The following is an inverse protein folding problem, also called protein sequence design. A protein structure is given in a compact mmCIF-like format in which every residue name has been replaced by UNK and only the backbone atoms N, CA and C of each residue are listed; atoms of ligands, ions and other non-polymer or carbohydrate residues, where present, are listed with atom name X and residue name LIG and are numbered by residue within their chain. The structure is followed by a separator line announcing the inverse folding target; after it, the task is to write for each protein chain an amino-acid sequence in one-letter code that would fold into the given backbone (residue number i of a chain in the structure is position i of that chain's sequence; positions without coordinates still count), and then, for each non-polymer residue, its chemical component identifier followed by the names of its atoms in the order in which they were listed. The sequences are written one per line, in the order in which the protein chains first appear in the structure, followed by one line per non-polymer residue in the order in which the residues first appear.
data_IF_203131793700
#
_entry.id   IF_203131793700
#
_cell.length_a   1.000
_cell.length_b   1.000
_cell.length_c   1.000
_cell.angle_alpha   90.00
_cell.angle_beta   90.00
_cell.angle_gamma   90.00
#
_symmetry.space_group_name_H-M   'P 1'
#
loop_
_entity.id
_entity.type
_entity.pdbx_description
1 polymer ?
#
# COMPACT_ATOMS: atom_id res chain seq x y z
N UNK A 1 -48.68 -3.45 -1.70
CA UNK A 1 -48.75 -3.85 -3.16
C UNK A 1 -47.55 -5.11 -3.63
N UNK A 2 -47.49 -6.39 -3.67
CA UNK A 2 -46.18 -7.34 -3.91
C UNK A 2 -46.34 -7.33 -5.88
N UNK A 3 -44.77 -6.57 -6.25
CA UNK A 3 -45.11 -6.61 -7.31
C UNK A 3 -44.70 -8.48 -8.23
N UNK A 4 -45.32 -8.05 -9.36
CA UNK A 4 -45.46 -9.97 -9.84
C UNK A 4 -43.54 -9.86 -10.44
N UNK A 5 -43.21 -11.26 -10.64
CA UNK A 5 -42.04 -11.42 -11.24
C UNK A 5 -41.44 -10.73 -12.14
N UNK A 6 -42.02 -10.76 -13.38
CA UNK A 6 -41.99 -9.62 -14.91
C UNK A 6 -41.81 -8.21 -14.33
N UNK A 7 -42.84 -7.76 -13.26
CA UNK A 7 -42.86 -6.31 -12.96
C UNK A 7 -41.43 -5.86 -12.11
N UNK A 8 -40.59 -6.71 -10.83
CA UNK A 8 -39.70 -7.14 -10.79
C UNK A 8 -38.73 -6.71 -11.43
N UNK A 9 -38.19 -7.89 -12.40
CA UNK A 9 -37.34 -7.69 -13.30
C UNK A 9 -37.13 -6.54 -13.97
N UNK A 10 -38.80 -6.07 -14.64
CA UNK A 10 -38.85 -4.40 -15.25
C UNK A 10 -37.94 -3.52 -14.17
N UNK A 11 -38.00 -3.53 -13.13
CA UNK A 11 -38.12 -2.39 -12.36
C UNK A 11 -36.39 -2.75 -11.85
N UNK A 12 -35.80 -3.49 -11.92
CA UNK A 12 -34.39 -4.03 -11.54
C UNK A 12 -33.33 -3.75 -12.95
N UNK A 13 -33.88 -3.34 -14.43
CA UNK A 13 -33.43 -3.20 -15.45
C UNK A 13 -33.68 -1.73 -15.25
N UNK A 14 -34.75 -1.13 -14.94
CA UNK A 14 -34.85 0.57 -15.24
C UNK A 14 -33.84 0.98 -13.98
N UNK A 15 -33.59 0.91 -12.89
CA UNK A 15 -32.85 1.30 -11.77
C UNK A 15 -31.82 0.51 -12.12
N UNK A 16 -31.17 -0.09 -12.74
CA UNK A 16 -29.63 -0.65 -13.45
C UNK A 16 -29.13 0.71 -14.67
N UNK A 17 -30.68 0.79 -15.58
CA UNK A 17 -30.07 1.75 -16.08
C UNK A 17 -29.84 3.36 -15.40
N UNK A 18 -31.06 3.92 -14.42
CA UNK A 18 -30.87 5.18 -14.15
C UNK A 18 -29.65 5.04 -13.19
N UNK A 19 -29.04 4.64 -12.11
CA UNK A 19 -27.69 4.47 -11.83
C UNK A 19 -26.72 4.18 -12.64
N UNK A 20 -26.78 3.60 -13.88
CA UNK A 20 -25.53 3.63 -14.41
C UNK A 20 -25.80 5.37 -14.93
N UNK A 21 -26.53 5.85 -15.30
CA UNK A 21 -26.27 6.96 -16.09
C UNK A 21 -25.93 8.14 -15.17
N UNK A 22 -26.73 7.97 -13.71
CA UNK A 22 -26.27 8.96 -12.32
C UNK A 22 -24.58 8.69 -12.36
N UNK A 23 -24.36 7.68 -12.16
CA UNK A 23 -22.83 7.40 -12.16
C UNK A 23 -21.99 8.30 -13.23
N UNK A 24 -22.67 7.76 -14.71
CA UNK A 24 -21.80 8.72 -15.79
C UNK A 24 -21.63 9.59 -15.61
N UNK A 25 -22.88 10.87 -15.30
CA UNK A 25 -23.06 11.98 -14.62
C UNK A 25 -21.80 12.43 -14.28
N UNK A 26 -21.97 11.81 -13.00
CA UNK A 26 -21.13 12.31 -11.98
C UNK A 26 -19.62 12.06 -12.31
N UNK A 27 -19.44 11.16 -12.93
CA UNK A 27 -17.77 10.90 -13.53
C UNK A 27 -17.50 12.07 -14.48
N UNK A 28 -18.34 12.61 -15.41
CA UNK A 28 -18.54 13.71 -16.58
C UNK A 28 -18.02 14.76 -15.58
N UNK A 29 -18.64 15.38 -14.56
CA UNK A 29 -18.88 16.36 -13.98
C UNK A 29 -17.38 16.31 -13.15
N UNK A 30 -16.67 15.57 -12.87
CA UNK A 30 -15.42 15.25 -12.06
C UNK A 30 -14.44 15.26 -13.05
N UNK A 31 -14.40 14.80 -13.92
CA UNK A 31 -13.24 14.82 -15.03
C UNK A 31 -13.05 15.68 -15.69
N UNK A 32 -14.35 16.44 -15.74
CA UNK A 32 -14.05 17.97 -16.63
C UNK A 32 -13.39 19.07 -15.26
N UNK A 33 -14.01 18.80 -13.99
CA UNK A 33 -13.24 19.96 -13.16
C UNK A 33 -11.99 19.22 -12.81
N UNK A 34 -11.17 17.87 -12.76
CA UNK A 34 -9.93 17.85 -12.95
C UNK A 34 -8.97 18.39 -14.36
N UNK A 35 -9.59 17.84 -14.89
CA UNK A 35 -8.83 18.58 -16.49
C UNK A 35 -9.17 20.23 -16.46
N UNK A 36 -9.97 21.05 -16.03
CA UNK A 36 -10.05 22.32 -15.95
C UNK A 36 -8.93 22.90 -14.78
N UNK A 37 -8.79 22.28 -13.67
CA UNK A 37 -8.05 22.52 -12.56
C UNK A 37 -6.36 22.28 -13.46
N UNK A 38 -6.25 21.59 -13.78
CA UNK A 38 -4.91 21.03 -14.87
C UNK A 38 -4.53 21.69 -15.44
N UNK A 39 -5.10 22.25 -16.62
CA UNK A 39 -5.08 23.06 -17.45
C UNK A 39 -4.54 24.70 -16.54
N UNK A 40 -5.32 25.00 -15.70
CA UNK A 40 -5.02 25.95 -14.91
C UNK A 40 -4.03 25.93 -14.27
N UNK A 41 -3.31 25.12 -13.71
CA UNK A 41 -2.54 24.92 -13.53
C UNK A 41 -1.15 24.96 -14.51
N UNK A 42 -1.14 24.79 -15.96
CA UNK A 42 -0.21 24.55 -16.98
C UNK A 42 0.05 26.28 -17.16
N UNK A 43 -1.71 26.72 -17.19
CA UNK A 43 -0.95 28.36 -17.95
C UNK A 43 -0.48 29.21 -16.63
N UNK A 44 -0.80 28.86 -15.22
CA UNK A 44 0.22 29.34 -14.22
C UNK A 44 1.28 29.00 -14.25
N UNK A 45 1.89 27.76 -14.46
CA UNK A 45 3.23 27.50 -14.58
C UNK A 45 4.25 27.99 -16.21
N UNK A 46 3.51 28.40 -17.13
CA UNK A 46 3.53 28.80 -18.48
C UNK A 46 4.30 30.55 -18.23
N UNK A 47 2.80 30.84 -17.24
CA UNK A 47 3.05 32.49 -17.48
C UNK A 47 4.63 32.80 -16.18
N UNK A 48 4.69 31.89 -15.27
CA UNK A 48 5.93 31.83 -14.14
C UNK A 48 7.14 31.61 -15.08
N UNK A 49 7.22 30.93 -16.05
CA UNK A 49 8.26 30.91 -16.70
C UNK A 49 8.76 32.02 -17.91
N UNK A 50 7.93 32.24 -18.32
CA UNK A 50 7.74 33.41 -19.43
C UNK A 50 8.32 34.57 -18.47
N UNK A 51 7.94 34.73 -17.08
CA UNK A 51 8.40 35.57 -16.40
C UNK A 51 9.12 35.66 -15.35
N UNK A 52 10.30 34.62 -15.75
CA UNK A 52 11.24 33.80 -14.44
C UNK A 52 12.58 34.74 -14.40
N UNK A 53 12.39 35.96 -15.25
CA UNK A 53 13.41 36.83 -14.98
C UNK A 53 13.35 37.97 -14.26
N UNK A 54 12.56 37.79 -12.96
CA UNK A 54 11.68 39.09 -12.16
C UNK A 54 11.65 38.03 -10.74
N UNK A 55 12.37 38.44 -9.98
CA UNK A 55 12.00 38.34 -8.51
C UNK A 55 10.58 38.20 -7.95
N UNK A 56 9.99 37.58 -7.70
CA UNK A 56 8.93 37.32 -7.23
C UNK A 56 7.79 37.62 -7.70
N UNK A 57 8.07 37.66 -9.11
CA UNK A 57 6.71 37.56 -10.29
C UNK A 57 5.55 36.57 -9.89
N UNK A 58 5.80 35.33 -9.17
CA UNK A 58 4.86 34.24 -9.47
C UNK A 58 4.31 34.24 -7.82
N UNK A 59 4.53 35.03 -7.14
CA UNK A 59 3.66 34.92 -5.95
C UNK A 59 2.75 36.29 -5.96
N UNK A 60 3.23 37.28 -7.12
CA UNK A 60 2.41 38.66 -7.33
C UNK A 60 1.43 38.58 -8.24
N UNK A 61 1.96 37.69 -9.02
CA UNK A 61 0.91 36.82 -10.62
C UNK A 61 -0.13 36.32 -9.49
N UNK A 62 0.03 34.83 -8.47
CA UNK A 62 -1.07 34.03 -7.94
C UNK A 62 -2.06 35.17 -7.02
N UNK A 63 -1.41 36.20 -6.27
CA UNK A 63 -1.93 36.91 -5.92
C UNK A 63 -2.82 37.70 -6.78
N UNK A 64 -2.55 38.50 -7.68
CA UNK A 64 -3.29 39.12 -8.49
C UNK A 64 -4.48 38.12 -9.50
N UNK A 65 -4.35 37.13 -9.87
CA UNK A 65 -5.39 36.13 -10.23
C UNK A 65 -5.84 35.98 -9.25
N UNK A 66 -5.73 35.13 -8.16
CA UNK A 66 -6.59 35.36 -6.96
C UNK A 66 -7.96 36.38 -6.63
N UNK A 67 -7.24 37.43 -6.98
CA UNK A 67 -8.43 38.62 -6.27
C UNK A 67 -9.06 38.98 -7.57
N UNK A 68 -8.90 38.84 -9.13
CA UNK A 68 -9.91 38.96 -10.47
C UNK A 68 -10.94 38.00 -10.04
N UNK A 69 -10.36 36.58 -10.34
CA UNK A 69 -10.79 34.79 -10.23
C UNK A 69 -12.01 35.32 -9.56
N UNK A 70 -11.39 35.40 -8.15
CA UNK A 70 -12.59 35.35 -6.87
C UNK A 70 -13.78 36.19 -7.27
N UNK A 71 -13.20 37.04 -7.34
CA UNK A 71 -14.43 38.40 -7.86
C UNK A 71 -15.21 37.99 -8.80
N UNK A 72 -15.08 37.01 -10.02
CA UNK A 72 -15.73 36.54 -10.76
C UNK A 72 -16.65 35.35 -10.49
N UNK A 73 -15.34 34.53 -10.49
CA UNK A 73 -16.39 33.11 -10.42
C UNK A 73 -16.06 32.48 -8.88
N UNK A 74 -15.83 33.58 -7.33
CA UNK A 74 -15.82 32.92 -6.65
C UNK A 74 -15.18 32.46 -5.56
N UNK A 75 -14.92 31.68 -4.36
CA UNK A 75 -13.80 31.00 -3.69
C UNK A 75 -13.20 29.99 -4.00
N UNK A 76 -13.88 29.83 -5.28
CA UNK A 76 -13.01 28.61 -5.97
C UNK A 76 -12.00 28.48 -6.44
N UNK A 77 -10.90 30.09 -6.46
CA UNK A 77 -9.92 30.67 -7.06
C UNK A 77 -8.91 31.50 -6.16
N UNK A 78 -9.26 31.15 -4.42
CA UNK A 78 -7.98 31.26 -3.78
C UNK A 78 -6.77 31.11 -3.90
N UNK A 79 -5.55 32.06 -3.68
CA UNK A 79 -4.59 31.75 -3.26
C UNK A 79 -3.94 30.33 -3.62
N UNK A 80 -4.21 29.33 -2.24
CA UNK A 80 -4.07 28.25 -1.74
C UNK A 80 -4.81 27.26 -3.18
N UNK A 81 -5.73 27.81 -3.77
CA UNK A 81 -6.20 26.54 -4.84
C UNK A 81 -5.65 26.80 -5.91
N UNK A 82 -5.10 28.28 -6.41
CA UNK A 82 -4.06 28.02 -7.53
C UNK A 82 -2.77 27.17 -7.05
N UNK A 83 -2.48 27.42 -6.15
CA UNK A 83 -1.16 26.58 -5.88
C UNK A 83 -1.53 25.28 -6.08
N UNK A 84 -2.23 25.10 -5.50
CA UNK A 84 -2.59 23.38 -5.54
C UNK A 84 -3.18 22.87 -6.99
N UNK A 85 -3.68 23.97 -8.06
CA UNK A 85 -4.02 23.44 -9.35
C UNK A 85 -2.55 23.65 -9.92
N UNK A 86 -1.43 24.48 -9.84
CA UNK A 86 0.03 25.05 -10.18
C UNK A 86 0.30 23.41 -10.06
N UNK A 87 0.58 22.94 -8.17
CA UNK A 87 1.44 21.98 -7.87
C UNK A 87 0.93 20.55 -8.96
N UNK A 88 -0.64 20.50 -9.30
CA UNK A 88 -1.20 19.73 -9.58
C UNK A 88 -0.36 18.91 -11.08
N UNK A 89 -0.27 20.18 -12.10
CA UNK A 89 0.00 20.08 -13.39
C UNK A 89 1.81 19.69 -13.36
N UNK A 90 3.12 20.27 -12.65
CA UNK A 90 3.77 20.21 -12.17
C UNK A 90 4.01 18.53 -11.69
N UNK A 91 3.45 18.21 -10.40
CA UNK A 91 3.25 16.60 -10.31
C UNK A 91 2.77 15.77 -11.58
N UNK A 92 1.88 16.11 -12.29
CA UNK A 92 1.30 15.19 -12.80
C UNK A 92 1.10 15.59 -14.78
N UNK A 93 2.78 16.07 -14.80
CA UNK A 93 2.67 16.34 -16.08
C UNK A 93 2.49 15.62 -17.45
N UNK A 94 1.78 14.01 -17.62
CA UNK A 94 1.35 13.42 -18.43
C UNK A 94 -0.13 13.12 -18.25
N UNK A 95 -0.91 13.95 -17.58
CA UNK A 95 -2.16 13.30 -17.10
C UNK A 95 -3.13 13.58 -18.07
N UNK A 96 -2.86 14.30 -19.29
CA UNK A 96 -4.06 14.56 -20.73
C UNK A 96 -2.60 14.03 -21.26
N UNK A 97 -3.19 13.79 -22.67
CA UNK A 97 -2.04 13.48 -23.58
C UNK A 97 -1.67 14.18 -24.35
N UNK A 98 -0.51 14.36 -24.94
CA UNK A 98 0.39 15.13 -25.35
C UNK A 98 -0.91 16.13 -26.79
N UNK A 99 -1.19 15.32 -27.35
CA UNK A 99 -2.48 15.65 -28.41
C UNK A 99 -3.80 16.47 -28.09
N UNK A 100 -4.00 16.23 -26.68
CA UNK A 100 -4.93 17.48 -26.28
C UNK A 100 -4.15 18.35 -25.37
N UNK A 101 -3.24 18.79 -24.63
CA UNK A 101 -2.17 19.14 -23.85
C UNK A 101 -2.28 20.46 -25.05
N UNK A 102 -1.81 20.10 -26.73
CA UNK A 102 -1.58 21.33 -27.38
C UNK A 102 -2.88 21.77 -27.72
N UNK A 103 -4.13 21.29 -28.19
CA UNK A 103 -5.13 21.48 -28.27
C UNK A 103 -5.84 22.62 -27.80
N UNK A 104 -5.23 22.98 -27.07
CA UNK A 104 -5.79 24.09 -25.62
C UNK A 104 -4.84 25.72 -26.31
N UNK A 105 -4.51 25.43 -27.70
CA UNK A 105 -4.55 27.32 -28.14
C UNK A 105 -5.63 27.82 -28.00
N UNK A 106 -5.05 28.70 -27.23
CA UNK A 106 -6.68 30.21 -26.85
C UNK A 106 -6.34 30.61 -28.46
N UNK A 107 -7.33 30.18 -28.92
CA UNK A 107 -7.37 31.33 -30.29
C UNK A 107 -7.44 32.88 -30.00
N UNK A 108 -6.51 33.27 -29.33
CA UNK A 108 -6.44 34.75 -29.03
C UNK A 108 -6.69 35.51 -30.32
N UNK A 109 -7.33 35.10 -31.49
CA UNK A 109 -7.66 36.12 -32.23
C UNK A 109 -9.29 36.14 -32.34
N UNK A 110 -10.09 35.61 -32.27
CA UNK A 110 -11.54 35.74 -32.17
C UNK A 110 -11.99 37.37 -31.13
N UNK A 111 -11.49 38.10 -31.24
CA UNK A 111 -12.14 39.29 -31.23
C UNK A 111 -13.17 39.98 -31.73
N UNK A 112 -13.54 39.66 -32.79
CA UNK A 112 -14.77 39.47 -33.93
C UNK A 112 -15.89 39.09 -34.04
N UNK A 113 -16.75 38.13 -33.06
CA UNK A 113 -17.92 37.79 -33.34
C UNK A 113 -18.52 37.54 -31.69
N UNK A 114 -18.78 38.64 -31.74
CA UNK A 114 -19.83 38.31 -29.86
C UNK A 114 -20.83 38.53 -30.38
N UNK A 115 -21.33 38.01 -30.85
CA UNK A 115 -23.32 37.61 -31.42
C UNK A 115 -23.48 36.52 -31.69
N UNK A 116 -23.45 35.38 -31.21
CA UNK A 116 -24.55 34.13 -31.10
C UNK A 116 -24.27 33.05 -30.11
N UNK A 117 -24.63 32.48 -28.94
CA UNK A 117 -24.07 32.21 -28.37
C UNK A 117 -23.75 30.51 -28.63
N UNK A 118 -22.97 29.79 -28.75
CA UNK A 118 -22.23 28.80 -28.42
C UNK A 118 -20.76 28.69 -27.96
N UNK A 119 -20.67 28.60 -27.04
CA UNK A 119 -19.32 28.32 -25.80
C UNK A 119 -18.57 27.35 -26.93
N UNK A 120 -17.67 28.03 -27.51
CA UNK A 120 -16.51 27.30 -28.20
C UNK A 120 -15.33 26.27 -27.46
N UNK A 121 -15.52 27.07 -25.80
CA UNK A 121 -14.83 26.30 -25.04
C UNK A 121 -15.38 24.82 -24.12
N UNK A 122 -16.37 24.74 -24.27
CA UNK A 122 -16.89 23.54 -23.66
C UNK A 122 -17.35 22.28 -24.54
N UNK A 123 -17.40 23.06 -25.70
CA UNK A 123 -17.11 21.76 -26.80
C UNK A 123 -15.54 21.06 -26.70
N UNK A 124 -14.93 22.05 -26.42
CA UNK A 124 -13.32 21.30 -26.83
C UNK A 124 -12.96 20.41 -25.25
N UNK A 125 -13.59 20.69 -24.42
CA UNK A 125 -13.66 20.21 -22.73
C UNK A 125 -14.35 19.01 -22.79
N UNK A 126 -15.14 18.43 -24.05
CA UNK A 126 -15.97 17.51 -23.73
C UNK A 126 -15.92 16.86 -25.26
N UNK A 127 -14.40 17.10 -25.92
CA UNK A 127 -13.92 16.16 -27.09
C UNK A 127 -12.58 15.95 -26.09
N UNK A 128 -12.36 16.32 -25.33
CA UNK A 128 -10.88 15.26 -24.77
C UNK A 128 -11.82 14.87 -23.82
N UNK A 129 -12.57 14.67 -23.01
CA UNK A 129 -13.43 13.93 -21.88
C UNK A 129 -13.86 12.59 -22.73
N UNK A 130 -14.17 12.89 -24.24
CA UNK A 130 -14.83 11.82 -25.04
C UNK A 130 -13.95 10.79 -25.10
N UNK A 131 -12.66 11.30 -25.89
CA UNK A 131 -11.23 10.51 -26.05
C UNK A 131 -10.71 9.76 -24.53
N UNK A 132 -10.48 10.59 -24.15
CA UNK A 132 -10.09 9.63 -22.67
C UNK A 132 -10.84 8.68 -22.44
N UNK A 133 -11.80 9.15 -21.96
CA UNK A 133 -13.13 7.80 -21.39
C UNK A 133 -12.82 6.52 -22.50
N UNK A 134 -12.68 6.69 -23.81
CA UNK A 134 -12.86 5.63 -24.59
C UNK A 134 -11.58 4.76 -24.21
N UNK A 135 -10.64 5.64 -23.93
CA UNK A 135 -8.88 4.48 -23.72
C UNK A 135 -8.49 4.05 -22.17
N UNK A 136 -9.88 2.98 -21.14
CA UNK A 136 -9.68 2.68 -20.63
C UNK A 136 -8.70 1.66 -20.08
N UNK A 137 -9.06 0.64 -20.99
CA UNK A 137 -8.44 -0.56 -20.83
C UNK A 137 -6.61 -0.41 -20.96
N UNK A 138 -6.01 0.70 -20.82
CA UNK A 138 -4.41 0.95 -20.84
C UNK A 138 -4.18 1.89 -19.48
N UNK A 139 -5.11 2.34 -18.61
CA UNK A 139 -4.38 3.52 -17.72
C UNK A 139 -3.19 2.97 -17.11
N UNK A 140 -3.02 3.86 -16.44
CA UNK A 140 -1.50 4.03 -15.75
C UNK A 140 -1.37 4.89 -15.02
N UNK A 141 -1.12 4.82 -13.37
CA UNK A 141 -0.53 6.05 -12.99
C UNK A 141 -0.21 7.49 -13.30
N UNK A 142 -0.51 8.07 -12.80
CA UNK A 142 -0.42 9.39 -13.43
C UNK A 142 -1.20 10.08 -14.30
N UNK A 143 -1.97 8.92 -15.06
CA UNK A 143 -2.82 9.38 -16.42
C UNK A 143 -4.34 9.60 -15.61
N UNK A 144 -5.39 10.61 -16.29
CA UNK A 144 -6.81 10.88 -16.13
C UNK A 144 -7.74 9.99 -16.07
N UNK A 145 -8.14 9.61 -14.89
CA UNK A 145 -8.72 8.51 -14.47
C UNK A 145 -10.36 8.99 -13.71
N UNK A 146 -11.46 8.92 -14.81
CA UNK A 146 -12.73 9.71 -14.05
C UNK A 146 -13.31 8.84 -12.85
N UNK A 147 -12.41 7.95 -12.32
CA UNK A 147 -12.93 7.57 -10.71
C UNK A 147 -12.68 8.28 -9.82
N UNK A 148 -11.35 9.08 -10.25
CA UNK A 148 -10.68 9.97 -9.09
C UNK A 148 -11.07 11.38 -9.35
N UNK A 149 -11.79 11.85 -8.45
CA UNK A 149 -12.17 13.82 -8.51
C UNK A 149 -11.08 14.57 -8.32
N UNK A 150 -11.54 15.74 -8.05
CA UNK A 150 -10.23 17.00 -8.16
C UNK A 150 -9.92 16.39 -6.29
N UNK A 151 -10.86 15.97 -5.48
CA UNK A 151 -10.38 16.27 -3.88
C UNK A 151 -9.47 14.91 -3.52
N UNK A 152 -9.67 13.80 -4.77
CA UNK A 152 -8.31 12.55 -4.55
C UNK A 152 -7.54 13.49 -4.74
N UNK A 153 -7.11 14.03 -6.13
CA UNK A 153 -5.82 14.54 -6.67
C UNK A 153 -5.23 15.32 -5.39
N UNK A 154 -5.94 16.43 -4.88
CA UNK A 154 -5.25 17.09 -3.96
C UNK A 154 -4.85 16.69 -2.87
N UNK A 155 -5.34 15.02 -2.26
CA UNK A 155 -4.93 14.44 -1.33
C UNK A 155 -3.35 13.76 -1.46
N UNK A 156 -3.20 13.11 -3.02
CA UNK A 156 -2.45 12.47 -3.85
C UNK A 156 -0.98 13.48 -3.89
N UNK A 157 -1.65 14.92 -3.96
CA UNK A 157 -0.71 16.04 -3.79
C UNK A 157 0.33 15.82 -2.27
N UNK A 158 -0.41 15.19 -1.43
CA UNK A 158 0.32 15.42 -0.10
C UNK A 158 1.28 14.15 0.00
N UNK A 159 1.26 13.48 -0.73
CA UNK A 159 2.31 12.37 -1.19
C UNK A 159 3.85 12.95 -1.93
N UNK A 160 4.94 12.76 -1.70
CA UNK A 160 6.24 13.39 -2.12
C UNK A 160 6.59 12.62 -3.14
N UNK A 161 7.06 11.21 -2.45
CA UNK A 161 7.35 10.13 -3.52
C UNK A 161 6.40 9.39 -4.59
N UNK A 162 6.73 9.68 -5.79
CA UNK A 162 6.32 9.22 -6.96
C UNK A 162 5.65 7.66 -6.75
N UNK A 163 6.10 6.87 -6.37
CA UNK A 163 6.16 5.30 -6.03
C UNK A 163 5.24 5.21 -5.50
N UNK A 164 5.03 6.12 -4.56
CA UNK A 164 4.52 5.92 -3.48
C UNK A 164 2.77 6.45 -3.69
N UNK A 165 3.00 7.93 -4.51
CA UNK A 165 1.59 8.58 -4.97
C UNK A 165 0.82 7.36 -6.29
N UNK A 166 1.80 6.96 -6.89
CA UNK A 166 1.47 5.86 -7.82
C UNK A 166 0.67 4.61 -7.43
N UNK A 167 0.96 4.30 -5.78
CA UNK A 167 0.40 2.59 -5.37
C UNK A 167 -1.22 3.69 -5.03
N UNK A 168 -0.89 4.95 -4.49
CA UNK A 168 -2.23 5.17 -3.67
C UNK A 168 -3.35 5.05 -4.62
N UNK A 169 -3.08 6.08 -6.03
CA UNK A 169 -3.61 5.97 -7.42
C UNK A 169 -4.37 5.00 -7.62
N UNK A 170 -3.43 3.79 -8.07
CA UNK A 170 -4.02 2.14 -7.85
C UNK A 170 -4.50 1.37 -7.00
N UNK A 171 -4.70 1.58 -5.86
CA UNK A 171 -5.09 1.07 -4.55
C UNK A 171 -6.63 2.29 -4.39
N UNK A 172 -6.63 3.33 -4.45
CA UNK A 172 -8.19 4.02 -4.60
C UNK A 172 -8.82 3.76 -5.25
N UNK A 173 -8.58 3.15 -7.02
CA UNK A 173 -9.48 2.98 -7.96
C UNK A 173 -9.76 1.15 -7.45
N UNK A 174 -8.62 0.48 -7.16
CA UNK A 174 -9.09 -1.18 -6.62
C UNK A 174 -10.03 -1.39 -5.70
N UNK A 175 -10.00 -0.42 -4.77
CA UNK A 175 -10.87 -0.44 -3.76
C UNK A 175 -12.26 0.73 -3.41
N UNK A 176 -11.94 1.66 -4.56
CA UNK A 176 -13.27 2.40 -4.25
C UNK A 176 -13.24 3.36 -3.39
N UNK A 177 -11.90 3.66 -2.89
CA UNK A 177 -11.78 4.52 -1.60
C UNK A 177 -12.79 6.37 -1.98
N UNK A 178 -13.14 6.42 -0.98
CA UNK A 178 -13.20 7.94 -1.46
C UNK A 178 -12.28 8.75 -0.75
N UNK A 179 -12.05 9.77 -0.86
CA UNK A 179 -10.99 11.01 -0.74
C UNK A 179 -10.31 10.97 1.16
N UNK A 180 -11.63 10.91 2.03
CA UNK A 180 -10.95 10.73 3.31
C UNK A 180 -10.82 8.92 3.51
N UNK A 181 -10.78 8.06 3.17
CA UNK A 181 -10.69 6.71 3.18
C UNK A 181 -9.00 6.79 2.74
N UNK A 182 -8.85 7.91 1.24
CA UNK A 182 -7.52 7.82 0.95
C UNK A 182 -6.54 8.30 1.87
N UNK A 183 -7.12 9.51 2.60
CA UNK A 183 -6.63 10.55 3.31
C UNK A 183 -5.64 9.81 4.23
N UNK A 184 -6.95 8.75 5.27
CA UNK A 184 -6.34 8.28 6.22
C UNK A 184 -5.37 6.91 5.64
N UNK A 185 -5.62 6.74 4.60
CA UNK A 185 -4.57 5.04 4.01
C UNK A 185 -3.21 6.02 3.96
N UNK A 186 -2.89 7.30 3.40
CA UNK A 186 -1.93 7.97 3.49
C UNK A 186 -1.41 8.49 4.29
N UNK A 187 -2.36 8.76 5.69
CA UNK A 187 -1.85 9.18 7.20
C UNK A 187 -0.81 8.32 7.81
N UNK A 188 -1.69 6.75 7.53
CA UNK A 188 -1.53 5.57 8.27
C UNK A 188 -0.30 4.74 7.77
N UNK A 189 0.94 5.60 6.77
CA UNK A 189 1.77 5.26 5.98
C UNK A 189 1.34 3.82 5.13
N UNK A 190 0.45 3.34 4.46
CA UNK A 190 -0.23 2.13 3.90
C UNK A 190 1.17 1.61 3.23
N UNK A 191 1.59 2.86 1.94
CA UNK A 191 2.78 2.43 1.13
C UNK A 191 4.00 1.60 1.81
N UNK A 192 4.52 2.73 2.94
CA UNK A 192 5.80 2.21 3.87
C UNK A 192 5.57 0.58 4.69
N UNK A 193 4.63 1.07 5.35
CA UNK A 193 4.19 -0.41 5.56
C UNK A 193 4.28 -1.32 5.27
N UNK A 194 3.19 -1.30 3.63
CA UNK A 194 3.51 -2.92 3.23
C UNK A 194 5.17 -2.70 2.28
N UNK A 195 5.93 -1.93 1.98
CA UNK A 195 7.26 -1.78 1.31
C UNK A 195 8.09 -2.41 2.37
N UNK A 196 7.58 -2.17 3.77
CA UNK A 196 8.94 -2.74 4.71
C UNK A 196 9.50 -3.62 5.14
N UNK A 197 8.02 -5.16 4.11
CA UNK A 197 8.34 -6.10 4.27
C UNK A 197 8.80 -7.01 2.74
N UNK A 198 9.36 -5.63 1.88
CA UNK A 198 9.31 -6.61 0.61
C UNK A 198 10.94 -5.27 0.17
N UNK A 199 11.92 -6.80 -0.92
CA UNK A 199 12.40 -6.33 -1.39
C UNK A 199 12.36 -5.18 -2.88
N UNK A 200 13.63 -4.76 -3.28
CA UNK A 200 13.44 -3.28 -4.15
C UNK A 200 11.91 -3.81 -5.17
N UNK A 201 12.61 -5.35 -5.69
CA UNK A 201 11.39 -5.13 -6.81
C UNK A 201 9.78 -5.76 -6.30
N UNK A 202 9.70 -5.71 -5.10
CA UNK A 202 8.16 -6.42 -4.54
C UNK A 202 7.83 -4.44 -4.47
N UNK A 203 8.69 -3.53 -4.10
CA UNK A 203 8.80 -2.17 -3.56
C UNK A 203 7.95 -1.65 -5.23
N UNK A 204 8.66 -2.11 -6.00
CA UNK A 204 8.32 -1.23 -7.75
C UNK A 204 7.46 -2.23 -8.20
N UNK A 205 6.59 -3.37 -7.77
CA UNK A 205 5.28 -4.00 -8.43
C UNK A 205 4.47 -3.16 -7.59
N UNK A 206 4.21 -2.87 -6.24
CA UNK A 206 3.70 -2.17 -5.15
C UNK A 206 3.29 -0.96 -6.18
N UNK A 207 4.10 -0.27 -6.88
CA UNK A 207 4.13 1.17 -7.21
C UNK A 207 3.21 1.04 -8.50
N UNK A 208 3.37 -0.14 -9.48
CA UNK A 208 2.88 -0.63 -10.56
C UNK A 208 1.75 -0.90 -11.08
N UNK A 209 1.52 -2.23 -9.84
CA UNK A 209 0.17 -2.67 -10.05
C UNK A 209 -0.75 -3.05 -8.78
N UNK A 210 -0.07 -1.98 -7.54
CA UNK A 210 -1.25 -2.11 -6.38
C UNK A 210 -0.73 -3.36 -5.77
N UNK A 211 -1.56 -3.58 -4.76
CA UNK A 211 -1.51 -4.79 -3.53
C UNK A 211 -1.97 -6.00 -4.49
N UNK A 212 -1.31 -7.19 -4.92
CA UNK A 212 -1.45 -8.30 -5.36
C UNK A 212 -1.40 -8.92 -3.99
N UNK A 213 -2.86 -9.71 -3.67
CA UNK A 213 -3.42 -10.45 -2.62
C UNK A 213 -2.85 -12.17 -3.38
N UNK A 214 -1.80 -13.01 -3.41
CA UNK A 214 -1.44 -13.90 -4.33
C UNK A 214 -1.51 -15.19 -2.70
N UNK A 215 -0.78 -14.35 -1.58
CA UNK A 215 -0.59 -15.77 -0.27
C UNK A 215 -0.67 -14.91 0.74
N UNK A 216 -1.04 -15.90 1.80
CA UNK A 216 -1.57 -15.31 3.28
C UNK A 216 -0.51 -14.11 3.40
N UNK A 217 0.70 -14.47 3.56
CA UNK A 217 1.72 -13.05 3.57
C UNK A 217 1.23 -11.84 2.76
N UNK A 218 0.44 -11.78 2.01
CA UNK A 218 0.45 -10.38 1.19
C UNK A 218 -1.12 -9.99 1.61
N UNK A 219 -1.57 -10.44 3.24
CA UNK A 219 -2.73 -9.20 3.40
C UNK A 219 -2.28 -8.99 4.83
N UNK A 220 -1.31 -9.50 5.40
CA UNK A 220 -0.29 -9.17 6.56
C UNK A 220 -0.19 -7.86 6.50
N UNK A 221 -0.55 -6.75 7.82
CA UNK A 221 0.55 -6.18 7.65
C UNK A 221 1.02 -5.60 8.78
N UNK A 222 2.30 -4.95 9.28
CA UNK A 222 2.70 -4.90 10.41
C UNK A 222 3.47 -3.64 10.38
N UNK A 223 3.42 -2.36 11.47
CA UNK A 223 2.14 -2.83 12.23
C UNK A 223 0.49 -2.44 11.72
N UNK A 224 -0.18 -2.98 12.41
CA UNK A 224 -1.74 -2.32 11.97
C UNK A 224 -1.81 -1.17 12.75
N UNK A 225 -2.49 -0.50 12.01
CA UNK A 225 -2.95 1.52 12.97
C UNK A 225 -4.27 1.47 12.95
N UNK A 226 -4.33 1.32 14.70
CA UNK A 226 -5.87 1.65 14.84
C UNK A 226 -6.11 2.89 15.67
N UNK A 227 -5.98 3.45 14.85
CA UNK A 227 -6.34 4.65 15.25
C UNK A 227 -7.50 5.39 15.50
N UNK A 228 -8.58 4.64 15.23
CA UNK A 228 -9.58 5.12 14.85
C UNK A 228 -10.81 4.81 16.32
N UNK A 229 -9.98 3.85 16.89
CA UNK A 229 -10.84 3.28 18.34
C UNK A 229 -10.62 4.01 19.01
N UNK A 230 -9.84 5.27 19.10
CA UNK A 230 -9.73 6.14 20.34
C UNK A 230 -9.16 5.66 21.49
N UNK A 231 -8.83 5.01 21.77
CA UNK A 231 -8.32 4.14 23.00
C UNK A 231 -7.00 4.95 23.43
N UNK A 232 -7.16 5.41 24.81
CA UNK A 232 -5.91 5.63 25.05
C UNK A 232 -5.14 4.65 25.67
N UNK A 233 -3.69 4.63 25.04
CA UNK A 233 -2.10 3.75 25.40
C UNK A 233 -1.95 4.36 27.31
N UNK A 234 -2.60 2.98 27.50
CA UNK A 234 -2.90 2.96 29.21
C UNK A 234 -2.51 1.43 29.54
N UNK A 235 -2.34 1.48 31.12
CA UNK A 235 -1.69 0.21 31.29
C UNK A 235 -3.13 -0.65 31.79
N UNK A 236 -4.11 0.00 32.17
CA UNK A 236 -5.67 -0.43 32.04
C UNK A 236 -6.36 -1.13 30.82
N UNK A 237 -6.01 -1.21 29.65
CA UNK A 237 -6.66 -1.50 28.26
C UNK A 237 -6.10 -2.80 28.68
N UNK A 238 -7.76 -3.63 28.25
CA UNK A 238 -7.83 -5.12 27.87
C UNK A 238 -8.27 -4.92 27.05
N UNK A 239 -8.00 -7.08 26.47
CA UNK A 239 -8.31 -7.15 25.16
C UNK A 239 -10.14 -7.02 24.96
N UNK A 240 -11.03 -7.53 25.70
CA UNK A 240 -11.84 -7.19 25.36
C UNK A 240 -12.65 -5.52 25.51
N UNK A 241 -11.62 -4.64 25.82
CA UNK A 241 -12.15 -3.85 25.40
C UNK A 241 -11.86 -3.18 23.91
N UNK A 242 -10.05 -3.68 23.49
CA UNK A 242 -10.29 -3.30 22.23
C UNK A 242 -10.28 -4.30 21.19
N UNK A 243 -11.39 -5.24 21.57
CA UNK A 243 -12.32 -6.19 20.58
C UNK A 243 -13.56 -5.27 20.71
N UNK A 244 -14.35 -4.98 21.69
CA UNK A 244 -15.64 -4.10 21.75
C UNK A 244 -15.21 -2.82 21.04
N UNK A 245 -14.18 -2.18 21.01
CA UNK A 245 -14.07 -1.30 20.00
C UNK A 245 -14.11 -1.28 18.84
N UNK A 246 -13.32 -2.63 18.44
CA UNK A 246 -13.23 -2.84 16.66
C UNK A 246 -14.43 -3.50 16.18
N UNK A 247 -15.26 -4.07 17.15
CA UNK A 247 -16.63 -4.41 16.84
C UNK A 247 -17.40 -3.03 16.07
N UNK A 248 -17.60 -2.00 17.55
CA UNK A 248 -18.18 -1.06 17.51
C UNK A 248 -17.56 0.18 15.52
N UNK A 249 -16.08 -0.45 15.59
CA UNK A 249 -15.48 0.21 14.60
C UNK A 249 -15.06 -0.30 13.27
N UNK A 250 -16.45 -1.42 13.21
CA UNK A 250 -15.91 -2.75 12.14
C UNK A 250 -15.45 -2.40 11.00
N UNK A 251 -16.18 -1.02 10.47
CA UNK A 251 -16.21 -0.72 9.25
C UNK A 251 -14.66 -0.18 8.66
N UNK A 252 -14.24 0.45 9.85
CA UNK A 252 -12.80 1.09 9.68
C UNK A 252 -11.60 0.25 9.69
N UNK A 253 -11.99 -0.74 11.05
CA UNK A 253 -11.45 -1.89 11.01
C UNK A 253 -11.37 -2.87 9.73
N UNK A 254 -12.60 -2.88 9.03
CA UNK A 254 -12.16 -3.39 7.89
C UNK A 254 -11.63 -2.88 6.21
N UNK A 255 -11.43 -1.82 6.33
CA UNK A 255 -10.48 -0.83 5.90
C UNK A 255 -9.64 -0.66 6.30
N UNK A 256 -8.93 -1.02 7.16
CA UNK A 256 -7.29 -1.11 8.08
C UNK A 256 -7.38 -2.97 7.55
N UNK A 257 -8.07 -3.73 7.46
CA UNK A 257 -7.71 -5.14 7.10
C UNK A 257 -7.15 -5.06 5.52
N UNK A 258 -7.89 -4.44 4.96
CA UNK A 258 -7.98 -4.33 3.76
C UNK A 258 -8.98 -5.29 2.39
N UNK A 259 -8.96 -5.24 1.14
CA UNK A 259 -10.00 -5.59 0.45
C UNK A 259 -9.97 -7.16 0.58
N UNK A 260 -11.15 -7.82 0.37
CA UNK A 260 -11.58 -8.96 0.78
C UNK A 260 -11.91 -9.66 1.51
N UNK A 261 -11.89 -8.84 3.21
CA UNK A 261 -12.43 -9.43 4.22
C UNK A 261 -13.71 -9.38 4.29
N UNK A 262 -14.45 -10.31 4.87
CA UNK A 262 -15.72 -10.63 5.12
C UNK A 262 -16.25 -10.79 6.69
N UNK A 263 -16.47 -9.95 7.89
CA UNK A 263 -16.81 -10.63 8.49
C UNK A 263 -18.11 -11.74 9.16
N UNK A 264 -17.30 -12.72 9.71
CA UNK A 264 -18.11 -13.88 10.16
C UNK A 264 -18.78 -14.25 11.37
N UNK A 265 -18.17 -13.91 12.21
CA UNK A 265 -18.32 -13.17 13.55
C UNK A 265 -17.41 -13.16 14.78
N UNK A 266 -18.04 -13.09 16.10
CA UNK A 266 -16.76 -13.02 17.52
C UNK A 266 -17.39 -14.05 18.03
N UNK A 267 -16.20 -14.55 18.76
CA UNK A 267 -16.33 -15.16 20.04
C UNK A 267 -16.76 -16.91 19.52
N UNK A 268 -16.70 -17.05 18.36
CA UNK A 268 -17.47 -18.45 17.75
C UNK A 268 -16.63 -19.65 18.76
N UNK A 269 -17.52 -20.37 19.31
CA UNK A 269 -17.10 -21.34 20.35
C UNK A 269 -16.94 -22.17 19.50
N UNK A 270 -15.55 -22.66 19.22
CA UNK A 270 -14.76 -24.37 19.12
C UNK A 270 -14.96 -24.81 20.09
N UNK A 271 -15.37 -26.46 19.82
CA UNK A 271 -15.75 -27.62 20.88
C UNK A 271 -14.52 -28.78 20.61
N UNK A 272 -13.61 -29.01 21.59
CA UNK A 272 -12.93 -30.00 21.46
C UNK A 272 -12.44 -31.33 22.26
N UNK A 273 -13.22 -32.32 22.22
CA UNK A 273 -13.25 -33.18 23.77
C UNK A 273 -14.29 -32.95 24.78
N UNK A 274 -14.83 -31.79 24.73
CA UNK A 274 -15.74 -31.34 25.92
C UNK A 274 -15.31 -29.85 25.97
N UNK A 275 -14.11 -29.67 26.19
CA UNK A 275 -13.50 -28.26 25.91
C UNK A 275 -13.97 -27.49 24.86
N UNK A 276 -14.22 -26.09 25.80
CA UNK A 276 -14.83 -24.77 24.78
C UNK A 276 -13.53 -23.88 24.55
N UNK A 277 -13.36 -23.33 23.17
CA UNK A 277 -12.70 -22.57 22.83
C UNK A 277 -12.97 -20.97 22.01
N UNK A 278 -12.29 -19.89 22.38
CA UNK A 278 -13.01 -18.59 21.70
C UNK A 278 -12.20 -17.57 20.92
N UNK A 279 -12.05 -18.31 19.51
CA UNK A 279 -11.36 -16.63 18.91
C UNK A 279 -11.59 -15.86 18.82
N UNK A 280 -10.98 -14.30 19.07
CA UNK A 280 -11.56 -12.79 18.96
C UNK A 280 -12.94 -12.56 17.80
N UNK A 281 -11.80 -13.06 17.07
CA UNK A 281 -12.87 -12.69 15.62
C UNK A 281 -12.72 -13.18 14.76
N UNK A 282 -13.47 -13.92 13.78
CA UNK A 282 -13.39 -14.74 12.09
C UNK A 282 -13.59 -13.97 11.49
N UNK A 283 -12.84 -13.99 10.03
CA UNK A 283 -13.48 -13.85 8.64
C UNK A 283 -13.15 -14.72 7.90
N UNK A 284 -13.87 -13.98 6.77
CA UNK A 284 -13.51 -15.03 5.49
C UNK A 284 -12.65 -14.07 4.64
N UNK A 285 -11.81 -14.48 3.70
CA UNK A 285 -11.05 -13.86 2.88
C UNK A 285 -11.56 -14.44 1.34
N UNK A 286 -12.29 -13.23 0.87
CA UNK A 286 -13.31 -13.71 -0.56
C UNK A 286 -12.06 -14.04 -1.52
N UNK A 287 -11.15 -13.07 -1.87
CA UNK A 287 -9.91 -13.42 -3.09
C UNK A 287 -8.95 -14.38 -2.59
N UNK A 288 -8.82 -14.78 -1.39
CA UNK A 288 -8.22 -16.09 -1.34
C UNK A 288 -8.77 -17.22 -0.79
N UNK A 289 -10.02 -17.32 -0.70
CA UNK A 289 -10.71 -18.46 -0.54
C UNK A 289 -10.25 -19.00 0.62
N UNK A 290 -10.01 -18.87 2.21
CA UNK A 290 -9.77 -18.73 3.42
C UNK A 290 -10.10 -18.34 4.38
N UNK A 291 -10.67 -18.91 5.70
CA UNK A 291 -10.80 -18.14 6.78
C UNK A 291 -9.73 -17.18 7.21
N UNK A 292 -10.17 -16.42 8.32
CA UNK A 292 -8.47 -15.54 8.66
C UNK A 292 -9.60 -15.52 10.51
N UNK A 293 -8.81 -16.37 11.31
CA UNK A 293 -8.87 -15.74 12.53
C UNK A 293 -7.74 -15.04 13.41
N UNK A 294 -8.37 -14.20 14.28
CA UNK A 294 -7.69 -13.11 14.70
C UNK A 294 -8.18 -13.20 16.37
N UNK A 295 -7.00 -13.16 16.72
CA UNK A 295 -6.88 -13.05 18.40
C UNK A 295 -6.22 -11.77 18.84
N UNK A 296 -6.70 -11.16 19.83
CA UNK A 296 -6.50 -9.53 20.43
C UNK A 296 -5.63 -9.86 21.20
N UNK A 297 -4.08 -9.61 21.65
CA UNK A 297 -2.81 -9.35 22.82
C UNK A 297 -3.01 -8.06 23.55
N UNK A 298 -3.30 -7.97 24.25
CA UNK A 298 -3.12 -6.81 25.09
C UNK A 298 -1.42 -6.97 25.54
N UNK A 299 -0.26 -6.35 25.68
CA UNK A 299 0.97 -6.57 25.71
C UNK A 299 1.91 -7.60 25.25
N UNK A 300 2.80 -8.39 25.64
CA UNK A 300 3.83 -9.02 24.90
C UNK A 300 3.19 -10.45 24.72
N UNK A 301 3.67 -10.39 23.26
CA UNK A 301 3.18 -11.91 22.85
C UNK A 301 4.19 -12.97 23.16
N UNK A 302 3.20 -13.93 24.00
CA UNK A 302 3.44 -15.06 24.57
C UNK A 302 3.58 -16.33 23.80
N UNK A 303 4.48 -17.81 24.00
CA UNK A 303 4.72 -19.11 23.30
C UNK A 303 3.32 -19.60 23.03
N UNK A 304 2.41 -19.42 24.22
CA UNK A 304 1.27 -19.83 24.82
C UNK A 304 -0.09 -19.30 23.81
N UNK A 305 0.33 -18.16 22.92
CA UNK A 305 -0.48 -17.15 22.38
C UNK A 305 -0.67 -18.17 20.76
N UNK A 306 0.72 -18.56 20.86
CA UNK A 306 1.37 -19.55 19.16
C UNK A 306 0.36 -20.40 19.38
N UNK A 307 0.98 -21.61 20.14
CA UNK A 307 -0.09 -22.11 20.60
C UNK A 307 -1.32 -22.44 20.79
N UNK A 308 -2.35 -21.75 20.90
CA UNK A 308 -3.48 -21.19 21.04
C UNK A 308 -3.89 -21.00 19.65
N UNK A 309 -3.28 -19.96 18.70
CA UNK A 309 -3.62 -19.84 17.38
C UNK A 309 -3.49 -20.97 16.37
N UNK A 310 -2.27 -21.92 16.86
CA UNK A 310 -2.77 -23.09 16.01
C UNK A 310 -3.68 -24.12 16.12
N UNK A 311 -4.06 -24.38 17.43
CA UNK A 311 -5.58 -25.07 17.47
C UNK A 311 -6.23 -24.70 17.00
N UNK A 312 -6.55 -22.99 17.00
CA UNK A 312 -7.73 -22.25 16.17
C UNK A 312 -7.61 -22.80 14.66
N UNK A 313 -6.41 -22.34 14.06
CA UNK A 313 -6.12 -22.48 12.61
C UNK A 313 -6.50 -24.28 12.29
N UNK A 314 -5.93 -24.87 13.32
CA UNK A 314 -6.23 -26.56 12.32
C UNK A 314 -7.43 -26.80 12.82
N UNK A 315 -8.64 -26.61 13.92
CA UNK A 315 -9.72 -26.65 14.08
C UNK A 315 -10.73 -26.10 12.41
N UNK A 316 -10.44 -24.65 12.77
CA UNK A 316 -10.76 -24.38 11.21
C UNK A 316 -10.38 -25.18 9.86
N UNK A 317 -9.46 -25.65 9.83
CA UNK A 317 -9.25 -26.78 8.74
C UNK A 317 -9.97 -27.83 8.50
N UNK A 318 -9.97 -28.34 9.62
CA UNK A 318 -10.60 -29.77 9.35
C UNK A 318 -11.85 -29.62 9.77
N UNK A 319 -12.67 -28.95 10.72
CA UNK A 319 -13.61 -28.66 10.80
C UNK A 319 -14.73 -27.79 10.56
N UNK A 320 -14.16 -27.10 9.83
CA UNK A 320 -15.22 -25.33 9.37
C UNK A 320 -14.98 -25.67 8.07
N UNK A 321 -13.41 -25.16 7.27
CA UNK A 321 -13.00 -24.85 6.11
C UNK A 321 -13.76 -25.93 5.36
N UNK A 322 -14.23 -25.71 3.62
CA UNK A 322 -14.89 -26.50 2.61
C UNK A 322 -13.60 -27.09 2.22
N UNK A 323 -13.57 -28.09 1.21
CA UNK A 323 -12.60 -28.93 0.90
C UNK A 323 -11.71 -27.89 -0.57
N UNK A 324 -12.39 -26.56 -1.01
CA UNK A 324 -12.22 -25.73 -1.81
C UNK A 324 -11.53 -24.43 -1.85
N UNK A 325 -11.07 -24.68 -0.16
CA UNK A 325 -10.65 -23.63 0.64
C UNK A 325 -9.65 -23.81 0.51
N UNK A 326 -8.54 -22.39 0.66
CA UNK A 326 -7.31 -22.63 1.05
C UNK A 326 -6.94 -22.59 2.32
N UNK A 327 -5.85 -23.54 3.01
CA UNK A 327 -5.08 -23.01 4.28
C UNK A 327 -6.37 -21.64 4.78
N UNK A 328 -6.26 -21.64 5.86
CA UNK A 328 -6.84 -20.67 7.27
C UNK A 328 -5.72 -19.91 7.80
N UNK A 329 -5.84 -18.93 7.71
CA UNK A 329 -5.02 -17.90 8.60
C UNK A 329 -5.17 -17.51 10.13
N UNK A 330 -4.42 -17.92 10.53
CA UNK A 330 -3.86 -17.07 12.15
C UNK A 330 -3.14 -15.82 11.87
N UNK A 331 -3.99 -14.47 12.50
CA UNK A 331 -3.36 -13.68 13.06
C UNK A 331 -3.39 -13.37 14.13
N UNK A 332 -2.24 -13.38 15.34
CA UNK A 332 -2.33 -12.34 16.55
C UNK A 332 -2.35 -10.78 16.21
N UNK A 333 -2.80 -10.06 16.48
CA UNK A 333 -2.46 -8.93 17.03
C UNK A 333 -1.50 -8.23 18.39
N UNK A 334 -1.02 -8.03 18.76
CA UNK A 334 -0.08 -7.68 20.01
C UNK A 334 -0.05 -6.49 19.88
N UNK A 335 -0.37 -5.54 21.57
CA UNK A 335 0.56 -4.24 21.11
C UNK A 335 1.99 -4.72 21.43
N UNK A 336 2.79 -5.69 22.25
CA UNK A 336 4.20 -5.61 21.90
C UNK A 336 4.43 -6.94 21.22
N UNK A 337 5.56 -6.97 19.94
CA UNK A 337 5.64 -8.40 19.06
C UNK A 337 6.77 -8.45 20.18
N UNK A 338 7.09 -10.12 19.91
CA UNK A 338 8.22 -10.70 20.34
C UNK A 338 8.85 -11.63 19.09
N UNK A 339 9.91 -11.01 18.19
CA UNK A 339 10.03 -11.50 16.85
C UNK A 339 10.75 -12.75 17.42
N UNK A 340 11.99 -12.76 18.35
CA UNK A 340 12.65 -14.47 18.93
C UNK A 340 11.19 -15.48 19.07
N UNK A 341 10.36 -15.01 19.83
CA UNK A 341 9.54 -16.29 19.93
C UNK A 341 8.39 -16.37 18.70
N UNK A 342 8.19 -15.37 18.04
CA UNK A 342 7.47 -15.83 16.53
C UNK A 342 8.65 -16.93 16.19
N UNK A 343 9.83 -15.95 15.51
CA UNK A 343 10.83 -17.20 14.57
C UNK A 343 11.13 -18.59 15.21
N UNK A 344 11.24 -18.57 16.47
CA UNK A 344 11.96 -20.34 17.29
C UNK A 344 9.92 -20.80 17.34
N UNK A 345 8.99 -20.40 17.60
CA UNK A 345 7.75 -21.20 17.57
C UNK A 345 6.80 -21.42 15.90
N UNK A 346 7.22 -20.56 15.37
CA UNK A 346 7.00 -20.55 14.11
C UNK A 346 7.71 -20.88 12.86
N UNK A 347 8.64 -22.46 12.91
CA UNK A 347 9.42 -22.53 12.64
C UNK A 347 8.07 -22.89 10.71
N UNK A 348 9.37 -23.56 10.10
CA UNK A 348 9.08 -22.92 8.38
C UNK A 348 7.49 -24.15 8.17
N UNK A 349 7.51 -25.01 8.90
CA UNK A 349 5.92 -26.03 8.77
C UNK A 349 4.64 -24.78 9.20
N UNK A 350 4.45 -24.01 9.99
CA UNK A 350 3.40 -23.22 10.65
C UNK A 350 3.38 -21.83 9.26
N UNK A 351 3.42 -21.65 8.28
CA UNK A 351 3.41 -20.68 7.11
C UNK A 351 2.22 -19.80 7.30
N UNK A 352 0.75 -20.31 8.03
CA UNK A 352 -0.45 -19.90 8.04
C UNK A 352 -0.49 -19.10 9.06
N UNK A 353 0.64 -19.06 10.38
CA UNK A 353 0.14 -18.25 11.37
C UNK A 353 0.71 -16.90 11.43
N UNK A 354 0.65 -16.31 11.80
CA UNK A 354 1.21 -14.59 11.95
C UNK A 354 0.56 -13.72 13.26
N UNK A 355 2.00 -13.26 13.52
CA UNK A 355 2.13 -11.93 14.42
C UNK A 355 2.11 -11.23 13.91
N UNK A 356 1.73 -9.63 14.50
CA UNK A 356 1.32 -8.35 13.87
C UNK A 356 1.44 -7.61 15.08
N UNK A 357 2.20 -6.83 15.10
CA UNK A 357 1.85 -5.50 16.18
C UNK A 357 0.44 -4.81 15.90
N UNK A 358 0.15 -3.99 16.62
CA UNK A 358 -0.91 -2.92 16.19
C UNK A 358 -0.71 -1.58 17.03
N UNK A 359 -0.83 -0.45 16.63
CA UNK A 359 -0.50 0.87 16.92
C UNK A 359 -1.92 1.53 17.38
N UNK A 360 -1.96 2.33 18.49
CA UNK A 360 -3.43 3.27 18.71
C UNK A 360 -3.30 4.41 17.96
N UNK A 361 -2.18 4.96 17.83
CA UNK A 361 -2.06 6.31 17.20
C UNK A 361 -1.63 6.17 15.45
N UNK A 362 -1.57 7.45 15.16
CA UNK A 362 -1.01 7.33 13.48
C UNK A 362 0.68 7.01 13.73
N UNK A 363 1.65 6.40 12.71
CA UNK A 363 2.69 6.67 12.60
C UNK A 363 3.25 8.07 12.81
N UNK A 364 4.47 8.07 12.81
CA UNK A 364 5.11 9.66 12.18
C UNK A 364 6.05 9.09 11.05
N UNK A 365 6.20 9.93 9.99
CA UNK A 365 6.94 9.60 9.11
C UNK A 365 8.20 9.98 9.40
N UNK A 366 9.01 10.50 10.75
CA UNK A 366 10.50 9.86 11.25
C UNK A 366 10.41 8.57 12.00
N UNK A 367 9.52 8.20 12.22
CA UNK A 367 9.64 6.69 13.07
C UNK A 367 9.38 5.56 12.26
N UNK A 368 9.12 5.66 11.18
CA UNK A 368 8.37 4.58 9.79
C UNK A 368 10.18 4.60 9.08
N UNK A 369 10.45 6.17 8.90
CA UNK A 369 11.98 5.75 8.17
C UNK A 369 12.96 5.74 9.08
N UNK A 370 12.98 6.11 10.52
CA UNK A 370 13.91 5.16 11.52
C UNK A 370 14.02 3.51 11.41
N UNK A 371 12.60 3.01 11.44
CA UNK A 371 12.74 1.80 11.77
C UNK A 371 12.92 0.81 10.18
N UNK A 372 12.52 1.55 8.99
CA UNK A 372 13.11 1.11 7.22
C UNK A 372 14.43 1.26 7.53
N UNK A 373 15.41 2.00 8.40
CA UNK A 373 16.37 1.96 8.15
C UNK A 373 17.40 1.18 9.09
N UNK A 374 16.72 0.99 10.48
CA UNK A 374 17.26 -0.13 10.98
C UNK A 374 16.98 -1.38 10.71
N UNK A 375 15.98 -1.99 9.65
CA UNK A 375 15.37 -3.08 9.30
C UNK A 375 16.91 -3.23 7.58
N UNK A 376 16.59 -2.27 7.09
CA UNK A 376 17.41 -2.47 5.51
C UNK A 376 18.98 -2.76 6.33
N UNK A 377 19.66 -2.32 7.44
CA UNK A 377 20.87 -2.09 7.67
C UNK A 377 20.73 -3.66 8.84
N UNK A 378 19.95 -4.30 9.16
CA UNK A 378 20.27 -5.69 9.62
C UNK A 378 19.76 -6.23 8.34
N UNK A 379 19.51 -5.92 6.96
CA UNK A 379 19.78 -6.79 5.71
C UNK A 379 20.94 -6.70 4.93
N UNK A 380 21.58 -5.71 5.25
CA UNK A 380 22.91 -5.67 4.82
C UNK A 380 24.20 -6.53 5.85
N UNK A 381 24.32 -6.43 7.20
CA UNK A 381 24.38 -7.48 7.75
C UNK A 381 24.07 -8.60 7.17
N UNK A 382 23.09 -8.97 7.51
CA UNK A 382 22.90 -10.45 7.00
C UNK A 382 23.23 -11.03 5.47
N UNK A 383 23.54 -10.53 4.85
CA UNK A 383 23.93 -10.67 3.57
C UNK A 383 25.69 -10.16 3.35
N UNK A 384 25.83 -10.10 4.14
CA UNK A 384 27.53 -9.76 4.20
C UNK A 384 27.85 -11.06 4.99
N UNK A 385 27.45 -11.29 6.27
CA UNK A 385 27.60 -12.70 7.04
C UNK A 385 27.29 -13.78 5.84
N UNK A 386 26.10 -13.76 4.91
CA UNK A 386 25.74 -14.78 3.75
C UNK A 386 27.11 -15.48 3.08
N UNK A 387 26.97 -14.10 2.71
CA UNK A 387 28.55 -14.42 1.55
C UNK A 387 29.77 -14.18 2.05
N UNK A 388 30.09 -13.89 3.21
CA UNK A 388 31.42 -14.31 3.98
C UNK A 388 31.35 -15.60 4.01
N UNK A 389 30.41 -16.85 5.20
CA UNK A 389 30.04 -17.97 5.17
C UNK A 389 30.17 -18.99 3.88
N UNK A 390 29.57 -18.33 2.66
CA UNK A 390 30.08 -18.93 1.52
C UNK A 390 31.42 -18.52 0.36
N UNK A 391 31.77 -17.87 0.85
CA UNK A 391 33.52 -17.44 0.58
C UNK A 391 34.50 -18.31 1.81
N UNK A 392 33.83 -18.71 2.83
CA UNK A 392 34.86 -19.93 3.18
C UNK A 392 34.16 -21.30 3.33
N UNK A 393 33.12 -21.76 2.70
CA UNK A 393 32.76 -22.66 2.04
C UNK A 393 33.58 -23.39 0.62
N UNK A 394 33.66 -22.25 0.33
CA UNK A 394 34.55 -22.61 -1.31
C UNK A 394 36.18 -22.72 -1.00
N UNK A 395 37.02 -22.23 0.06
CA UNK A 395 38.09 -22.41 0.41
C UNK A 395 38.41 -23.79 0.35
N UNK A 396 38.70 -24.71 -0.28
CA UNK A 396 39.20 -25.97 -0.60
C UNK A 396 40.92 -26.08 0.43
N UNK A 397 40.67 -27.11 1.87
CA UNK A 397 41.72 -27.24 2.09
C UNK A 397 42.83 -27.60 1.09
N UNK A 398 43.98 -27.23 0.91
CA UNK A 398 45.03 -26.90 0.16
C UNK A 398 45.55 -28.43 -0.13
N UNK A 399 45.36 -29.05 -1.34
CA UNK A 399 45.67 -30.25 -1.62
C UNK A 399 46.89 -31.11 -1.06
N UNK A 400 47.52 -31.86 -0.40
CA UNK A 400 48.47 -32.63 0.18
C UNK A 400 49.27 -32.83 -0.47
N UNK A 401 49.58 -32.53 -2.38
CA UNK A 401 50.38 -32.37 -3.52
C UNK A 401 51.86 -31.34 -3.18
N UNK A 402 51.95 -31.01 -2.52
CA UNK A 402 53.02 -30.46 -2.38
C UNK A 402 54.46 -30.26 -1.47
N UNK A 403 54.32 -31.37 -0.57
CA UNK A 403 55.04 -32.29 0.43
C UNK A 403 55.74 -33.66 0.02
N UNK A 404 55.55 -33.90 -1.18
CA UNK A 404 56.28 -34.99 -1.93
C UNK A 404 57.63 -34.67 -2.55
N UNK A 405 57.80 -33.07 -3.11
CA UNK A 405 58.63 -32.70 -3.88
C UNK A 405 60.10 -31.78 -3.40
N UNK A 406 60.39 -32.00 -1.99
CA UNK A 406 61.32 -31.89 -0.94
C UNK A 406 61.78 -32.65 -0.71
N UNK A 407 61.70 -33.69 -0.69
CA UNK A 407 62.65 -35.06 0.44
C UNK A 407 63.61 -36.12 -0.71
N UNK A 408 63.44 -35.24 -2.30
CA UNK A 408 64.75 -36.07 -3.09
C UNK A 408 65.88 -35.04 -3.40
N UNK A 409 66.21 -35.13 -2.81
CA UNK A 409 67.59 -33.94 -2.95
C UNK A 409 68.74 -34.17 -1.62
N UNK A 410 68.83 -34.91 -1.01
CA UNK A 410 69.73 -35.28 -0.32
C UNK A 410 70.26 -36.58 0.33
N UNK A 411 70.97 -37.48 -0.63
CA UNK A 411 71.67 -38.51 0.10
C UNK A 411 72.46 -38.83 -1.15
N UNK A 412 73.68 -39.01 -0.85
CA UNK A 412 75.33 -39.09 -1.10
C UNK A 412 76.33 -39.26 -0.37
N UNK A 413 76.27 -40.11 0.35
CA UNK A 413 77.38 -40.87 0.84
C UNK A 413 78.56 -39.98 1.61
N UNK A 414 79.71 -41.03 2.54
CA UNK A 414 80.04 -42.20 3.15
C UNK A 414 79.88 -41.96 4.39
N UNK A 415 80.00 -44.01 4.74
CA UNK A 415 80.17 -44.49 5.58
C UNK A 415 81.90 -44.02 6.70
N UNK A 416 81.78 -44.36 7.98
CA UNK A 416 82.44 -45.02 9.02
C UNK A 416 82.19 -44.80 10.00
N UNK A 417 82.39 -46.02 10.79
CA UNK A 417 83.03 -46.87 12.22
C UNK A 417 82.89 -46.56 13.10
N UNK A 418 81.36 -47.79 13.82
CA UNK A 418 82.18 -47.98 15.68
C UNK A 418 82.56 -46.97 16.63
N UNK A 419 81.44 -47.63 17.57
CA UNK A 419 81.90 -48.30 18.88
C UNK A 419 81.25 -47.95 19.77
N UNK A 420 80.39 -48.74 20.16
CA UNK A 420 80.34 -49.14 21.91
C UNK A 420 80.26 -48.55 23.14
N UNK A 421 79.69 -48.62 24.25
CA UNK A 421 79.68 -48.27 25.54
C UNK A 421 78.72 -48.24 25.85
N UNK A 422 77.08 -49.23 26.55
CA UNK A 422 77.40 -49.39 27.86
C UNK A 422 77.25 -48.24 28.77
N UNK A 423 75.84 -48.43 29.60
CA UNK A 423 75.89 -48.16 30.76
C UNK A 423 74.91 -47.13 31.85
N UNK A 424 74.39 -47.46 32.56
CA UNK A 424 73.72 -47.42 33.80
C UNK A 424 72.10 -46.74 33.53
#
# INVERSE_FOLDING_TARGET
MKLSKSQRELFTRIRQIWESAQTQAVRSVNTAHVCANWLIGQQIVEAEQDGAKRAGYGQTLLKTLSAQLSGEYGSGFSVSALQYMRGFFVSYPELLSKQHAVRVEFDANSKQHAVRGESGTALKISHVLRDELAGSADWRPGRLNPALSWTHYRVLLKVERREARAFYEIEALNNGWSARQLERQINSLLFERLAKSRDKKGVLALANQGQALTRAADVIKDPYVLEFLELPESHRLTESRVEEALLNQLQSFLLELGSGFAFVGRQRRLTLDGDHFYPDLVFYHVKLKCYVVIDLKVGKLAHGDLGQMLLYVNYYDREVAAKEDSPTIGLILCSEKNDAVVRYVLADKHRQVFASRYQLHLPTEADLRAEIQRELGQIDDSTANSTASRQRKTRLPPTTAARAAKTATRNTAPARSRRTGEGK
#
